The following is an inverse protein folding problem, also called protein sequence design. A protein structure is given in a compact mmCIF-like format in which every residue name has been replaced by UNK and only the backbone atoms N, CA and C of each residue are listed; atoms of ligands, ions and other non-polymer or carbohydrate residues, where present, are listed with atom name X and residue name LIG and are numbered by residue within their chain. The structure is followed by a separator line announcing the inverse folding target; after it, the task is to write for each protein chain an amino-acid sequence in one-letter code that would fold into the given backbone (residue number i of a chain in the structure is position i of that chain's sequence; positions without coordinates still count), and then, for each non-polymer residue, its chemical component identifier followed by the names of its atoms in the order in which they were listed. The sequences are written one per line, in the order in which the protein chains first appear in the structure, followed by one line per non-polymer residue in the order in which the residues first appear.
data_IF_230189355010
#
_entry.id   IF_230189355010
#
_cell.length_a   1.000
_cell.length_b   1.000
_cell.length_c   1.000
_cell.angle_alpha   90.00
_cell.angle_beta   90.00
_cell.angle_gamma   90.00
#
_symmetry.space_group_name_H-M   'P 1'
#
loop_
_entity.id
_entity.type
_entity.pdbx_description
1 polymer ?
#
# COMPACT_ATOMS: atom_id res chain seq x y z
N UNK A 1 0.27 -11.85 10.01
CA UNK A 1 -1.13 -10.54 11.37
C UNK A 1 -1.78 -11.97 12.21
N UNK A 2 -0.95 -12.62 11.74
CA UNK A 2 -1.27 -13.93 13.13
C UNK A 2 -0.52 -13.65 14.74
N UNK A 3 0.41 -12.78 15.14
CA UNK A 3 0.50 -11.99 16.11
C UNK A 3 -0.17 -11.08 17.07
N UNK A 4 -0.78 -12.01 18.17
CA UNK A 4 -1.93 -10.92 19.14
C UNK A 4 -0.72 -10.83 20.44
N UNK A 5 -0.75 -9.05 20.34
CA UNK A 5 -0.08 -8.14 21.12
C UNK A 5 -1.10 -8.13 22.55
N UNK A 6 -0.59 -8.12 23.68
CA UNK A 6 -1.04 -8.11 24.64
C UNK A 6 -1.32 -6.61 24.85
N UNK A 7 -0.86 -5.69 24.35
CA UNK A 7 -1.20 -4.07 24.83
C UNK A 7 -1.57 -3.73 23.20
N UNK A 8 -3.09 -3.27 23.10
CA UNK A 8 -4.02 -2.60 22.42
C UNK A 8 -3.06 -1.37 21.86
N UNK A 9 -2.40 -0.73 21.96
CA UNK A 9 -1.73 0.24 21.18
C UNK A 9 -0.65 -0.76 20.45
N UNK A 10 0.25 -1.21 20.74
CA UNK A 10 0.88 -2.20 19.45
C UNK A 10 0.39 -3.04 18.27
N UNK A 11 -0.95 -3.30 19.03
CA UNK A 11 -2.00 -3.87 18.15
C UNK A 11 -2.26 -2.33 16.78
N UNK A 12 -2.74 -1.39 17.70
CA UNK A 12 -3.05 -0.27 16.93
C UNK A 12 -2.00 -0.17 15.91
N UNK A 13 -0.98 0.16 16.36
CA UNK A 13 0.58 0.43 15.47
C UNK A 13 0.45 -0.33 14.45
N UNK A 14 0.87 -2.16 14.96
CA UNK A 14 0.87 -2.68 13.72
C UNK A 14 -0.38 -2.45 12.83
N UNK A 15 -1.58 -2.28 13.06
CA UNK A 15 -2.63 -1.90 12.09
C UNK A 15 -2.53 -0.60 11.24
N UNK A 16 -1.93 0.13 11.73
CA UNK A 16 -1.81 1.20 10.88
C UNK A 16 -0.87 0.95 10.17
N UNK A 17 0.27 0.59 10.18
CA UNK A 17 1.52 -0.40 9.24
C UNK A 17 1.08 -1.01 8.36
N UNK A 18 0.51 -1.81 8.85
CA UNK A 18 -0.49 -2.58 7.43
C UNK A 18 -1.19 -1.97 6.61
N UNK A 19 -2.10 -1.04 7.24
CA UNK A 19 -2.96 0.06 6.67
C UNK A 19 -2.03 0.40 5.43
N UNK A 20 -0.78 1.25 5.61
CA UNK A 20 0.01 1.73 5.11
C UNK A 20 0.53 0.84 4.01
N UNK A 21 1.24 -0.49 4.29
CA UNK A 21 1.33 -1.15 3.56
C UNK A 21 0.42 -1.47 2.58
N UNK A 22 -0.87 -1.83 2.50
CA UNK A 22 -1.92 -1.67 1.57
C UNK A 22 -1.97 -0.60 1.04
N UNK A 23 -1.89 0.30 0.96
CA UNK A 23 -2.79 2.11 0.68
C UNK A 23 -1.48 2.89 0.11
N UNK A 24 -0.28 2.60 0.42
CA UNK A 24 0.74 3.49 0.23
C UNK A 24 0.66 4.70 0.67
N UNK A 25 0.05 4.78 1.47
CA UNK A 25 -0.10 6.41 2.41
C UNK A 25 0.92 6.63 3.16
N UNK A 26 1.13 7.91 2.96
CA UNK A 26 2.67 8.39 4.00
C UNK A 26 2.10 8.25 5.49
N UNK A 27 2.72 8.40 6.73
CA UNK A 27 2.13 8.58 8.04
C UNK A 27 1.50 10.43 7.61
N UNK A 28 1.23 10.94 7.48
CA UNK A 28 1.28 11.95 7.07
C UNK A 28 -0.23 12.45 6.94
N UNK A 29 -0.22 11.56 5.47
CA UNK A 29 -1.49 11.54 5.22
C UNK A 29 -2.37 10.74 5.75
N UNK A 30 -2.05 9.62 6.47
CA UNK A 30 -2.65 8.36 6.89
C UNK A 30 -3.51 9.31 8.10
N UNK A 31 -2.44 10.31 9.10
CA UNK A 31 -3.11 11.00 10.19
C UNK A 31 -4.23 11.90 10.08
N UNK A 32 -4.14 12.41 7.99
CA UNK A 32 -5.09 13.54 8.07
C UNK A 32 -6.31 12.60 7.75
N UNK A 33 -5.95 11.17 6.93
CA UNK A 33 -7.11 10.41 6.61
C UNK A 33 -8.71 10.92 7.32
N UNK A 34 -9.71 11.45 6.08
CA UNK A 34 -11.33 11.61 7.15
C UNK A 34 -11.87 10.49 6.24
N UNK A 35 -13.21 9.88 7.05
CA UNK A 35 -14.07 9.34 6.57
C UNK A 35 -14.41 10.09 5.03
N UNK A 36 -14.44 11.64 4.67
CA UNK A 36 -14.97 12.29 3.30
C UNK A 36 -14.11 11.89 2.35
N UNK A 37 -13.11 11.44 2.66
CA UNK A 37 -12.17 10.65 1.56
C UNK A 37 -12.15 9.68 0.91
N UNK A 38 -13.26 8.55 1.56
CA UNK A 38 -13.78 7.40 1.30
C UNK A 38 -15.21 7.65 0.89
N UNK A 39 -14.78 7.47 -0.71
CA UNK A 39 -16.14 7.41 -1.85
C UNK A 39 -16.18 6.13 -2.25
N UNK A 40 -17.91 5.99 -2.40
CA UNK A 40 -17.89 4.48 -3.33
C UNK A 40 -18.13 4.41 -4.65
N UNK A 41 -17.26 3.79 -5.56
CA UNK A 41 -17.35 3.63 -7.12
C UNK A 41 -17.56 2.15 -7.30
N UNK A 42 -18.53 2.02 -8.39
CA UNK A 42 -19.34 0.93 -8.33
C UNK A 42 -19.26 -0.06 -7.73
N UNK A 43 -19.37 0.14 -6.27
CA UNK A 43 -20.33 -0.74 -5.17
C UNK A 43 -18.40 -1.39 -4.70
N UNK A 44 -17.83 -0.28 -5.10
CA UNK A 44 -15.99 -0.44 -4.07
C UNK A 44 -15.57 0.92 -3.42
N UNK A 45 -14.95 0.32 -2.23
CA UNK A 45 -14.50 1.45 -1.53
C UNK A 45 -12.82 2.05 -1.77
N UNK A 46 -13.15 3.45 -2.41
CA UNK A 46 -11.88 4.59 -2.65
C UNK A 46 -11.24 5.15 -2.05
N UNK A 47 -10.05 5.16 -1.14
CA UNK A 47 -9.55 6.85 -0.89
C UNK A 47 -9.40 7.60 -2.21
N UNK A 48 -9.74 8.44 -2.34
CA UNK A 48 -9.78 9.88 -2.97
C UNK A 48 -9.34 11.04 -2.35
N UNK A 49 -8.43 11.69 -2.47
CA UNK A 49 -7.81 12.70 -1.68
C UNK A 49 -6.01 13.29 -2.65
N UNK A 50 -5.99 13.99 -1.73
CA UNK A 50 -4.37 15.12 -2.29
C UNK A 50 -3.63 14.84 -1.11
N UNK A 51 -2.11 14.45 -1.79
CA UNK A 51 -0.79 13.80 -0.92
C UNK A 51 -0.76 15.50 -0.16
N UNK A 52 -0.56 15.47 1.30
CA UNK A 52 -0.70 16.91 2.21
C UNK A 52 0.69 17.33 1.63
N UNK A 53 1.83 17.09 1.47
CA UNK A 53 3.51 17.23 1.12
C UNK A 53 2.97 18.19 -0.06
N UNK A 54 2.78 17.25 -1.26
CA UNK A 54 2.32 18.00 -2.60
C UNK A 54 1.52 18.35 -3.24
N UNK A 55 0.30 18.06 -2.71
CA UNK A 55 -1.21 18.47 -3.03
C UNK A 55 -1.48 17.75 -4.29
N UNK A 56 -0.68 16.78 -4.39
CA UNK A 56 -0.82 15.98 -5.49
C UNK A 56 -2.61 15.31 -5.26
N UNK A 57 -3.27 14.75 -6.20
CA UNK A 57 -4.56 13.84 -6.20
C UNK A 57 -3.88 12.79 -6.23
N UNK A 58 -4.46 11.79 -5.50
CA UNK A 58 -4.20 10.57 -5.85
C UNK A 58 -5.47 9.41 -5.29
N UNK A 59 -5.76 8.43 -5.49
CA UNK A 59 -6.76 7.47 -5.56
C UNK A 59 -6.00 5.91 -5.26
N UNK A 60 -6.76 5.48 -4.74
CA UNK A 60 -6.40 4.10 -3.87
C UNK A 60 -7.40 3.42 -3.77
N UNK A 61 -7.57 2.26 -4.38
CA UNK A 61 -9.28 1.07 -3.90
C UNK A 61 -8.45 0.28 -2.37
N UNK A 62 -9.63 0.20 -1.52
CA UNK A 62 -9.45 -0.16 -0.26
C UNK A 62 -9.79 -1.83 -0.55
N UNK A 63 -8.95 -2.29 -0.54
CA UNK A 63 -8.48 -4.13 -0.54
C UNK A 63 -9.00 -4.54 1.05
N UNK A 64 -9.35 -5.96 1.23
CA UNK A 64 -10.63 -6.35 2.20
C UNK A 64 -9.79 -5.99 3.91
N UNK A 65 -8.53 -6.36 3.57
CA UNK A 65 -7.58 -5.92 4.87
C UNK A 65 -7.30 -4.45 5.41
N UNK A 66 -7.13 -3.25 4.57
CA UNK A 66 -7.63 -1.73 4.85
C UNK A 66 -9.54 -1.54 5.24
N UNK A 67 -10.51 -2.41 4.96
CA UNK A 67 -11.25 -2.60 5.07
C UNK A 67 -11.66 -2.63 6.60
N UNK A 68 -11.74 -4.02 6.90
CA UNK A 68 -11.19 -4.76 8.45
C UNK A 68 -10.89 -3.74 9.11
N UNK A 69 -9.72 -2.85 8.87
CA UNK A 69 -9.13 -2.23 9.69
C UNK A 69 -9.84 -1.33 9.91
N UNK A 70 -10.20 -0.37 9.09
CA UNK A 70 -11.32 0.96 9.38
C UNK A 70 -12.42 0.75 10.49
N UNK A 71 -13.23 -0.28 9.96
CA UNK A 71 -14.09 -0.99 10.17
C UNK A 71 -14.14 -1.67 12.02
N UNK A 72 -12.94 -1.96 12.53
CA UNK A 72 -12.50 -2.00 13.92
C UNK A 72 -12.17 -1.01 14.51
N UNK A 73 -11.59 -0.02 14.27
CA UNK A 73 -11.83 1.33 14.61
C UNK A 73 -12.75 2.51 14.77
N UNK A 74 -13.43 2.16 14.24
CA UNK A 74 -14.95 2.88 13.46
C UNK A 74 -15.56 3.24 14.87
N UNK A 75 -15.63 2.13 16.03
CA UNK A 75 -16.15 2.97 17.04
C UNK A 75 -15.63 3.42 18.05
N UNK A 76 -14.31 3.77 17.75
CA UNK A 76 -13.09 4.87 18.38
C UNK A 76 -12.89 6.19 18.38
N UNK A 77 -13.54 6.50 16.63
CA UNK A 77 -13.55 7.51 15.72
C UNK A 77 -14.27 8.77 16.69
N UNK A 78 -13.67 9.80 16.32
CA UNK A 78 -13.88 10.69 17.06
C UNK A 78 -13.97 11.80 15.93
N UNK A 79 -14.65 12.71 15.25
CA UNK A 79 -15.10 13.66 14.78
C UNK A 79 -15.06 12.58 13.56
N UNK A 80 -14.57 13.44 12.40
CA UNK A 80 -14.67 12.68 10.66
C UNK A 80 -12.59 11.97 10.02
N UNK A 81 -12.10 11.44 11.49
CA UNK A 81 -11.02 11.40 11.68
C UNK A 81 -10.69 9.57 11.26
N UNK A 82 -10.15 9.22 10.61
CA UNK A 82 -10.33 7.67 10.51
C UNK A 82 -9.66 7.21 12.02
N UNK A 83 -8.19 7.78 12.36
CA UNK A 83 -7.37 7.00 12.87
C UNK A 83 -7.12 7.75 14.35
N UNK A 84 -7.95 9.20 14.39
CA UNK A 84 -7.95 10.09 15.17
C UNK A 84 -6.67 11.03 15.22
N UNK A 85 -5.61 11.71 16.40
CA UNK A 85 -4.77 12.12 16.66
C UNK A 85 -3.49 11.32 16.69
N UNK A 86 -3.07 11.07 16.08
CA UNK A 86 -1.54 9.86 16.09
C UNK A 86 -0.81 10.58 15.89
N UNK A 87 0.54 10.35 17.22
CA UNK A 87 2.07 11.16 17.42
C UNK A 87 2.72 10.33 16.26
N UNK A 88 3.12 10.85 15.43
CA UNK A 88 4.53 9.98 14.68
C UNK A 88 5.98 9.69 15.37
N UNK A 89 6.34 10.47 16.67
CA UNK A 89 7.78 9.66 17.41
C UNK A 89 7.06 8.59 18.46
N UNK A 90 5.75 8.42 18.54
CA UNK A 90 4.95 7.57 19.62
C UNK A 90 4.99 6.36 18.58
N UNK A 91 4.25 6.70 17.65
CA UNK A 91 4.21 5.08 16.67
C UNK A 91 5.23 4.64 16.16
N UNK A 92 6.34 5.57 16.13
CA UNK A 92 7.83 5.16 15.40
C UNK A 92 8.45 4.22 16.53
N UNK A 93 8.88 5.27 17.76
CA UNK A 93 9.22 4.40 19.30
C UNK A 93 8.09 2.49 18.96
N UNK A 94 7.15 2.64 18.72
CA UNK A 94 5.93 1.81 19.50
C UNK A 94 6.60 0.86 18.04
N UNK A 95 6.46 0.84 17.03
CA UNK A 95 6.76 0.15 15.83
C UNK A 95 8.23 -0.29 15.65
N UNK A 96 8.76 -0.19 16.46
CA UNK A 96 10.20 -1.29 16.82
C UNK A 96 9.95 -1.85 17.52
N UNK A 97 9.35 -1.81 18.68
CA UNK A 97 8.61 -3.12 19.92
C UNK A 97 7.80 -4.30 18.71
N UNK A 98 6.87 -3.82 18.24
CA UNK A 98 5.96 -4.11 17.26
C UNK A 98 7.34 -5.25 16.31
N UNK A 99 7.55 -4.80 15.53
CA UNK A 99 9.37 -5.30 14.86
C UNK A 99 9.89 -6.16 16.04
N UNK A 100 10.05 -6.10 17.28
CA UNK A 100 10.89 -7.26 17.35
C UNK A 100 9.99 -8.39 18.36
N UNK A 101 8.99 -8.14 18.38
CA UNK A 101 7.88 -9.05 18.90
C UNK A 101 7.63 -10.01 17.96
N UNK A 102 7.61 -9.47 16.73
CA UNK A 102 7.29 -10.34 15.46
C UNK A 102 8.34 -10.82 15.18
N UNK A 103 9.66 -11.17 16.02
CA UNK A 103 10.72 -11.39 15.01
C UNK A 103 12.25 -10.62 14.28
N UNK A 104 11.16 -9.34 13.52
CA UNK A 104 11.51 -8.85 12.53
C UNK A 104 12.96 -7.75 12.92
N UNK A 105 13.95 -8.52 12.57
CA UNK A 105 15.75 -7.78 13.00
C UNK A 105 15.95 -6.85 12.50
N UNK A 106 15.50 -6.28 11.21
CA UNK A 106 15.52 -5.58 10.29
C UNK A 106 15.25 -3.77 11.07
N UNK A 107 16.22 -2.98 10.96
CA UNK A 107 15.12 -1.57 11.21
C UNK A 107 14.46 -1.12 10.15
N UNK A 108 12.94 -0.78 10.89
CA UNK A 108 11.70 -0.10 9.90
C UNK A 108 11.32 0.44 10.06
N UNK A 109 11.43 1.63 9.43
CA UNK A 109 10.96 2.94 9.22
C UNK A 109 9.08 2.89 9.94
N UNK A 110 8.31 4.00 9.08
CA UNK A 110 6.79 3.63 9.21
C UNK A 110 7.00 3.61 7.71
N UNK A 111 7.88 4.67 6.96
CA UNK A 111 8.38 4.71 5.35
C UNK A 111 8.11 3.78 4.80
N UNK A 112 8.89 2.52 5.37
CA UNK A 112 8.90 1.07 4.52
C UNK A 112 7.62 0.60 4.36
N UNK A 113 6.39 0.81 4.94
CA UNK A 113 5.06 0.39 4.71
C UNK A 113 5.10 0.61 3.07
N UNK A 114 5.15 2.08 3.08
CA UNK A 114 5.12 2.87 1.26
C UNK A 114 5.57 2.17 0.41
N UNK A 115 7.17 2.26 0.81
CA UNK A 115 8.42 1.25 0.06
C UNK A 115 7.67 -0.24 -0.08
N UNK A 116 7.63 -0.85 0.39
CA UNK A 116 6.83 -2.01 0.66
C UNK A 116 5.61 -2.27 -0.36
N UNK A 117 5.03 -1.30 -0.34
CA UNK A 117 3.78 -1.42 -1.60
C UNK A 117 4.28 -1.07 -2.62
N UNK A 118 5.03 -0.04 -2.61
CA UNK A 118 5.40 0.11 -4.22
C UNK A 118 6.25 -1.17 -4.68
N UNK A 119 7.48 -1.77 -4.27
CA UNK A 119 8.00 -2.66 -4.47
C UNK A 119 7.39 -3.90 -4.48
N UNK A 120 6.27 -4.27 -3.93
CA UNK A 120 5.23 -5.59 -3.86
C UNK A 120 4.18 -5.36 -5.28
N UNK A 121 4.05 -4.18 -5.48
CA UNK A 121 2.69 -3.97 -6.57
C UNK A 121 3.29 -4.46 -7.67
N UNK A 122 4.75 -3.86 -7.84
CA UNK A 122 5.57 -4.08 -9.06
C UNK A 122 6.29 -5.55 -9.54
N UNK A 123 6.47 -6.31 -8.61
CA UNK A 123 6.31 -7.53 -8.06
C UNK A 123 5.37 -8.71 -8.96
N UNK A 124 4.35 -8.14 -8.63
CA UNK A 124 2.83 -8.60 -9.08
C UNK A 124 2.77 -8.03 -10.32
N UNK A 125 3.32 -7.65 -10.91
CA UNK A 125 2.72 -7.08 -12.23
C UNK A 125 2.05 -5.77 -12.41
N UNK A 126 1.83 -5.06 -11.42
CA UNK A 126 1.08 -4.05 -11.32
C UNK A 126 1.86 -2.75 -12.44
N UNK A 127 1.14 -1.94 -13.64
CA UNK A 127 2.05 -1.47 -14.69
C UNK A 127 2.95 -0.14 -13.42
N UNK A 128 3.73 0.54 -13.69
CA UNK A 128 4.61 1.46 -13.15
C UNK A 128 3.83 2.84 -13.11
N UNK A 129 2.99 2.85 -14.44
CA UNK A 129 2.52 4.02 -14.24
C UNK A 129 0.73 4.45 -12.89
N UNK A 130 0.16 3.05 -12.55
CA UNK A 130 -0.44 2.59 -11.87
C UNK A 130 0.05 3.22 -10.48
N UNK A 131 1.20 2.12 -10.49
CA UNK A 131 1.76 2.12 -8.99
C UNK A 131 2.15 3.88 -8.90
N UNK A 132 3.15 4.80 -10.12
CA UNK A 132 3.24 5.79 -9.80
C UNK A 132 2.20 7.17 -9.35
N UNK A 133 1.05 7.03 -10.17
CA UNK A 133 -0.54 7.62 -9.61
C UNK A 133 -0.97 7.42 -7.83
N UNK A 134 -1.00 5.73 -7.58
CA UNK A 134 -1.23 5.27 -6.31
C UNK A 134 -0.56 5.96 -5.24
N UNK A 135 0.99 6.24 -5.86
CA UNK A 135 1.89 7.03 -4.69
C UNK A 135 1.86 8.61 -4.42
N UNK A 136 1.29 8.85 -5.95
CA UNK A 136 1.13 10.62 -6.21
C UNK A 136 2.09 11.05 -6.65
N UNK A 137 3.07 9.96 -7.24
CA UNK A 137 4.39 10.77 -7.28
C UNK A 137 4.26 11.70 -8.79
N UNK A 138 4.58 12.89 -9.07
CA UNK A 138 4.59 14.11 -10.28
C UNK A 138 5.65 13.78 -11.07
N UNK A 139 6.56 12.86 -10.90
CA UNK A 139 7.72 11.78 -12.24
C UNK A 139 7.81 10.77 -11.43
N UNK A 140 7.64 10.08 -12.79
CA UNK A 140 7.74 8.75 -13.10
C UNK A 140 9.03 7.74 -12.59
N UNK A 141 9.94 8.67 -12.32
CA UNK A 141 11.74 8.10 -12.23
C UNK A 141 11.76 7.95 -10.81
N UNK A 142 10.67 9.04 -9.81
CA UNK A 142 10.60 8.79 -8.41
C UNK A 142 10.24 7.20 -8.25
N UNK A 143 9.11 6.49 -9.06
CA UNK A 143 8.82 5.30 -9.26
C UNK A 143 9.71 4.30 -9.45
N UNK A 144 10.62 4.13 -10.99
CA UNK A 144 11.51 3.37 -11.25
C UNK A 144 12.58 3.29 -10.08
N UNK A 145 12.79 3.73 -8.93
CA UNK A 145 13.85 3.39 -7.77
C UNK A 145 13.60 1.80 -7.16
N UNK A 146 12.10 1.52 -7.54
CA UNK A 146 11.71 0.53 -6.76
C UNK A 146 11.32 -0.87 -8.20
N UNK A 147 11.68 -0.52 -9.17
CA UNK A 147 11.31 -1.15 -10.64
C UNK A 147 12.90 -1.81 -10.89
N UNK A 148 13.31 -2.73 -9.85
CA UNK A 148 14.23 -3.36 -10.15
C UNK A 148 13.33 -4.88 -11.16
N UNK A 149 13.94 -4.83 -11.92
CA UNK A 149 13.67 -6.21 -13.14
C UNK A 149 14.45 -6.92 -13.26
N UNK A 150 13.81 -8.22 -12.59
CA UNK A 150 14.96 -9.37 -12.46
C UNK A 150 14.54 -10.34 -13.59
N UNK A 151 15.16 -11.24 -13.95
CA UNK A 151 15.39 -12.35 -14.89
C UNK A 151 14.33 -12.86 -15.00
N UNK A 152 14.02 -12.87 -13.71
CA UNK A 152 12.52 -13.93 -13.46
C UNK A 152 10.99 -13.43 -13.40
N UNK A 153 11.27 -11.87 -13.01
CA UNK A 153 10.44 -10.86 -13.89
C UNK A 153 10.16 -10.34 -15.52
N UNK A 154 11.30 -10.76 -15.91
CA UNK A 154 11.43 -10.41 -17.49
C UNK A 154 10.64 -11.58 -18.32
N UNK A 155 10.95 -12.74 -17.94
CA UNK A 155 10.36 -14.05 -18.15
C UNK A 155 9.28 -14.51 -18.24
N UNK A 156 8.30 -14.36 -16.74
CA UNK A 156 7.29 -14.47 -16.92
C UNK A 156 6.55 -12.84 -17.52
N UNK A 157 6.26 -12.40 -17.95
CA UNK A 157 6.31 -11.08 -19.03
C UNK A 157 6.22 -11.41 -20.24
N UNK A 158 7.28 -12.28 -20.59
CA UNK A 158 7.56 -12.64 -21.96
C UNK A 158 6.75 -14.13 -22.34
N UNK A 159 6.59 -14.78 -21.20
CA UNK A 159 5.76 -16.11 -21.01
C UNK A 159 4.62 -15.45 -21.55
N UNK A 160 3.94 -14.53 -20.58
CA UNK A 160 2.42 -13.93 -20.65
C UNK A 160 2.48 -13.02 -22.21
N UNK A 161 3.23 -12.65 -22.91
CA UNK A 161 3.13 -11.89 -24.10
C UNK A 161 3.25 -13.12 -24.99
N UNK A 162 4.15 -14.12 -24.92
CA UNK A 162 3.71 -15.22 -25.61
C UNK A 162 2.54 -16.77 -25.99
N UNK A 163 1.98 -16.39 -24.95
CA UNK A 163 0.61 -16.97 -24.60
C UNK A 163 -0.41 -16.08 -25.23
N UNK A 164 -0.74 -14.84 -24.76
CA UNK A 164 -1.49 -13.61 -25.83
C UNK A 164 -1.30 -13.94 -27.13
N UNK A 165 0.11 -14.01 -27.55
CA UNK A 165 0.57 -13.69 -29.50
C UNK A 165 0.04 -15.36 -29.75
N UNK A 166 0.35 -16.51 -29.12
CA UNK A 166 -0.07 -17.72 -29.55
C UNK A 166 -1.61 -17.51 -29.95
N UNK A 167 -2.78 -17.13 -28.57
CA UNK A 167 -3.99 -16.82 -28.90
C UNK A 167 -4.32 -16.54 -30.31
N UNK A 168 -3.44 -15.18 -30.42
CA UNK A 168 -4.21 -14.16 -31.57
C UNK A 168 -3.51 -14.61 -32.71
N UNK A 169 -2.67 -15.51 -33.04
CA UNK A 169 -2.06 -15.36 -34.46
C UNK A 169 -1.91 -17.24 -34.66
N UNK A 170 -2.25 -18.28 -33.77
CA UNK A 170 -2.35 -18.95 -33.46
C UNK A 170 -0.98 -20.25 -34.12
N UNK A 171 -0.66 -21.16 -33.81
CA UNK A 171 0.18 -21.91 -34.36
C UNK A 171 0.88 -21.56 -35.90
N UNK A 172 2.15 -21.06 -36.26
CA UNK A 172 2.73 -20.79 -37.46
C UNK A 172 3.44 -22.33 -37.67
N UNK A 173 2.86 -23.35 -38.71
CA UNK A 173 3.57 -24.32 -38.70
C UNK A 173 4.39 -23.88 -39.49
N UNK A 174 5.75 -23.72 -39.33
CA UNK A 174 6.83 -23.93 -39.82
C UNK A 174 6.77 -25.42 -41.09
N UNK A 175 6.92 -24.98 -41.90
CA UNK A 175 7.02 -25.76 -43.13
C UNK A 175 8.53 -26.19 -43.65
#
# INVERSE_FOLDING_TARGET
MSHEFADSHSAFVRDLFVFASFTALSFVDLKELTTDEIVEVNGEKWIVAKRHKTHIPFQVKLLDVPLQIIDRYKPFQKDNSIFGDINYWTVCKRLKKVMSECGITKDISFHCARHGFATLALSKGMPIESVSRVLGHTNIVTTQLYAKITTEKLNTDLSMLGSKLNASFGKIKMA
#
